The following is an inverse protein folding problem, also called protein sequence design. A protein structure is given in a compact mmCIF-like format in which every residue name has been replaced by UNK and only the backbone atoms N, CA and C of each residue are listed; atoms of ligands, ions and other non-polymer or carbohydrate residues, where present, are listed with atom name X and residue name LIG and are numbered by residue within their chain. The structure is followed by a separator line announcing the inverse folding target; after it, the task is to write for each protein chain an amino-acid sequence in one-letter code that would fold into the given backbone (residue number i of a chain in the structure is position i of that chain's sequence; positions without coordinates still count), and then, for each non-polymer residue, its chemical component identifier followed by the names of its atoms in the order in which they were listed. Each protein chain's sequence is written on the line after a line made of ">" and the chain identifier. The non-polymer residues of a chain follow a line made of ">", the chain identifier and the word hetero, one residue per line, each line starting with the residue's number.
data_IF_286761097347
#
_entry.id   IF_286761097347
#
_cell.length_a   1.000
_cell.length_b   1.000
_cell.length_c   1.000
_cell.angle_alpha   90.00
_cell.angle_beta   90.00
_cell.angle_gamma   90.00
#
_symmetry.space_group_name_H-M   'P 1'
#
loop_
_entity.id
_entity.type
_entity.pdbx_description
1 polymer ?
#
# COMPACT_ATOMS: atom_id res chain seq x y z
N UNK A 1 6.56 -3.52 10.88
CA UNK A 1 8.21 -4.41 10.21
C UNK A 1 6.83 -5.38 9.51
N UNK A 2 5.11 -5.91 9.57
CA UNK A 2 4.55 -6.48 8.39
C UNK A 2 3.43 -6.05 7.51
N UNK A 3 3.88 -5.19 6.75
CA UNK A 3 2.67 -4.55 5.80
C UNK A 3 2.92 -6.00 4.47
N UNK A 4 1.40 -6.30 4.88
CA UNK A 4 1.07 -7.39 3.70
C UNK A 4 -0.49 -6.74 3.21
N UNK A 5 -0.67 -7.28 1.71
CA UNK A 5 -1.66 -6.93 1.23
C UNK A 5 -2.39 -8.41 0.67
N UNK A 6 -3.37 -8.68 1.44
CA UNK A 6 -4.63 -10.20 0.88
C UNK A 6 -4.96 -10.05 -0.46
N UNK A 7 -4.53 -10.40 -1.23
CA UNK A 7 -4.75 -10.28 -3.02
C UNK A 7 -6.64 -10.78 -2.68
N UNK A 8 -7.24 -10.14 -3.81
CA UNK A 8 -8.50 -10.54 -3.81
C UNK A 8 -8.90 -11.28 -5.21
N UNK A 9 -8.21 -12.36 -5.22
CA UNK A 9 -8.14 -13.75 -5.94
C UNK A 9 -9.89 -13.74 -6.62
N UNK A 10 -10.16 -13.83 -7.78
CA UNK A 10 -11.35 -14.14 -8.12
C UNK A 10 -12.55 -12.49 -7.98
N UNK A 11 -11.75 -11.44 -7.70
CA UNK A 11 -12.15 -10.08 -7.99
C UNK A 11 -12.93 -9.65 -9.64
N UNK A 12 -13.82 -9.37 -9.77
CA UNK A 12 -14.75 -9.45 -11.16
C UNK A 12 -14.08 -8.37 -11.66
N UNK A 13 -13.95 -7.37 -11.02
CA UNK A 13 -13.31 -6.15 -11.51
C UNK A 13 -12.40 -5.70 -11.86
N UNK A 14 -11.06 -6.66 -10.74
CA UNK A 14 -9.26 -6.40 -11.47
C UNK A 14 -9.30 -7.92 -12.21
N UNK A 15 -9.55 -8.99 -11.99
CA UNK A 15 -9.71 -10.02 -13.05
C UNK A 15 -8.34 -11.02 -12.43
N UNK A 16 -7.90 -10.56 -11.04
CA UNK A 16 -7.11 -11.21 -10.65
C UNK A 16 -6.84 -12.76 -10.47
N UNK A 17 -6.23 -13.44 -11.17
CA UNK A 17 -5.89 -15.07 -11.08
C UNK A 17 -4.44 -15.45 -9.89
N UNK A 18 -4.73 -16.64 -9.56
CA UNK A 18 -3.89 -17.08 -8.64
C UNK A 18 -2.37 -17.21 -9.11
N UNK A 19 -1.76 -17.42 -9.92
CA UNK A 19 -0.85 -17.15 -10.68
C UNK A 19 -0.64 -15.87 -11.63
N UNK A 20 -1.23 -14.67 -11.22
CA UNK A 20 -1.26 -13.39 -12.18
C UNK A 20 -0.11 -12.68 -11.09
N UNK A 21 0.50 -11.83 -12.49
CA UNK A 21 1.56 -10.93 -11.41
C UNK A 21 0.77 -9.77 -11.26
N UNK A 22 0.64 -9.16 -9.82
CA UNK A 22 -0.02 -8.16 -9.41
C UNK A 22 1.14 -6.99 -9.29
N UNK A 23 1.31 -5.67 -9.30
CA UNK A 23 1.73 -4.53 -8.58
C UNK A 23 1.02 -4.10 -7.47
N UNK A 24 1.51 -3.76 -6.54
CA UNK A 24 1.06 -3.53 -5.16
C UNK A 24 1.25 -1.87 -5.44
N UNK A 25 0.78 -0.40 -5.05
CA UNK A 25 1.29 0.89 -5.19
C UNK A 25 0.75 1.24 -4.70
N UNK A 26 1.23 2.29 -3.09
CA UNK A 26 0.26 2.73 -2.05
C UNK A 26 0.63 4.44 -2.74
N UNK A 27 -0.35 5.06 -2.03
CA UNK A 27 -0.04 6.90 -2.59
C UNK A 27 0.37 7.16 -1.42
N UNK A 28 1.35 8.13 -2.20
CA UNK A 28 2.01 9.11 -1.14
C UNK A 28 1.34 10.40 -1.00
N UNK A 29 1.27 11.17 0.07
CA UNK A 29 1.18 12.41 0.17
C UNK A 29 2.48 13.59 0.61
N UNK A 30 2.30 14.00 -0.41
CA UNK A 30 3.74 15.01 -0.25
C UNK A 30 3.41 16.18 0.57
N UNK A 31 4.40 16.84 1.47
CA UNK A 31 4.36 17.70 1.96
C UNK A 31 5.06 18.81 1.33
N UNK A 32 5.47 20.29 1.65
CA UNK A 32 6.32 20.98 1.28
C UNK A 32 7.56 20.65 2.19
N UNK A 33 7.10 20.35 3.95
CA UNK A 33 8.56 19.28 4.51
C UNK A 33 8.32 18.21 3.63
N UNK A 34 9.60 17.36 3.20
CA UNK A 34 9.53 16.64 2.57
C UNK A 34 9.86 15.73 4.05
N UNK A 35 9.75 15.60 5.36
CA UNK A 35 9.64 15.27 6.47
C UNK A 35 8.41 14.48 7.01
N UNK A 36 7.46 15.41 6.65
CA UNK A 36 6.27 15.21 7.20
C UNK A 36 5.30 14.47 5.85
N UNK A 37 5.90 13.73 4.61
CA UNK A 37 5.27 13.50 4.03
C UNK A 37 4.90 12.23 4.40
N UNK A 38 3.35 11.58 4.19
CA UNK A 38 2.94 10.29 4.54
C UNK A 38 2.59 9.32 3.31
N UNK A 39 2.41 8.24 3.93
CA UNK A 39 1.77 7.02 2.93
C UNK A 39 0.18 6.21 3.18
N UNK A 40 -0.21 6.53 2.50
CA UNK A 40 -1.72 5.73 2.57
C UNK A 40 -1.45 3.96 2.81
N UNK A 41 -1.16 3.43 3.84
CA UNK A 41 -1.05 2.16 4.13
C UNK A 41 -2.47 1.42 4.03
N UNK A 42 -4.00 2.33 4.31
CA UNK A 42 -4.65 1.47 4.34
C UNK A 42 -5.70 1.41 3.22
N UNK A 43 -5.35 1.91 2.09
CA UNK A 43 -6.03 1.60 0.76
C UNK A 43 -4.81 1.40 -0.62
N UNK A 44 -4.09 0.72 -0.69
CA UNK A 44 -3.10 0.42 -1.84
C UNK A 44 -4.16 0.37 -3.13
N UNK A 45 -3.68 1.11 -4.26
CA UNK A 45 -3.82 0.51 -5.30
C UNK A 45 -3.12 -0.72 -6.07
N UNK A 46 -3.94 -2.04 -6.00
CA UNK A 46 -3.52 -3.39 -7.05
C UNK A 46 -3.79 -2.92 -8.28
N UNK A 47 -2.98 -3.57 -9.12
CA UNK A 47 -2.59 -3.50 -11.04
C UNK A 47 -2.44 -4.77 -10.91
N UNK A 48 -3.20 -5.70 -11.87
CA UNK A 48 -2.78 -6.83 -12.62
C UNK A 48 -2.25 -6.91 -14.09
N UNK A 49 -1.28 -6.90 -13.80
CA UNK A 49 -0.15 -6.65 -14.63
C UNK A 49 -0.18 -7.30 -16.14
N UNK A 50 -1.33 -8.68 -16.19
CA UNK A 50 -1.94 -9.38 -17.30
C UNK A 50 -2.89 -8.82 -17.98
N UNK A 51 -4.05 -7.70 -17.39
CA UNK A 51 -5.02 -7.32 -18.01
C UNK A 51 -4.76 -5.39 -17.91
N UNK A 52 -4.29 -5.22 -17.41
CA UNK A 52 -3.93 -3.58 -16.75
C UNK A 52 -5.03 -3.52 -16.00
N UNK A 53 -5.61 -4.11 -15.08
CA UNK A 53 -7.00 -3.61 -14.84
C UNK A 53 -6.31 -2.74 -13.32
N UNK A 54 -7.16 -1.75 -12.42
CA UNK A 54 -6.69 -1.34 -11.12
C UNK A 54 -7.67 -1.14 -10.23
N UNK A 55 -7.52 -1.69 -9.11
CA UNK A 55 -8.41 -1.30 -8.05
C UNK A 55 -7.49 -0.71 -7.01
N UNK A 56 -8.70 0.44 -6.09
CA UNK A 56 -7.82 0.77 -4.89
C UNK A 56 -8.73 -0.35 -3.69
N UNK A 57 -7.84 -1.12 -2.97
CA UNK A 57 -8.41 -2.17 -1.83
C UNK A 57 -8.16 -1.59 -1.04
N UNK A 58 -9.28 -1.44 0.34
CA UNK A 58 -9.40 -0.89 1.76
C UNK A 58 -9.36 -2.44 1.93
N UNK A 59 -8.24 -1.97 3.15
CA UNK A 59 -7.84 -3.17 4.17
C UNK A 59 -8.71 -3.09 4.77
N UNK A 60 -8.97 -4.23 5.84
CA UNK A 60 -9.55 -4.35 6.81
C UNK A 60 -8.81 -4.93 8.38
N UNK A 61 -7.71 -3.86 8.13
CA UNK A 61 -6.61 -4.02 9.00
C UNK A 61 -6.43 -2.71 10.24
N UNK A 62 -6.61 -2.87 11.40
CA UNK A 62 -6.54 -1.44 11.83
C UNK A 62 -5.19 -1.00 11.89
N UNK A 63 -4.28 -1.55 12.03
CA UNK A 63 -2.72 -1.15 11.94
C UNK A 63 -2.23 -0.57 11.08
N UNK A 64 -2.98 -0.95 9.42
CA UNK A 64 -2.62 0.24 8.60
C UNK A 64 -3.64 1.46 8.67
N UNK A 65 -3.18 2.70 9.18
CA UNK A 65 -3.44 4.45 8.90
C UNK A 65 -3.47 4.61 7.43
N UNK A 66 -4.18 5.70 6.93
CA UNK A 66 -4.24 6.66 5.99
C UNK A 66 -3.56 7.25 5.91
N UNK A 67 -2.58 7.81 7.09
CA UNK A 67 -1.29 8.64 7.36
C UNK A 67 -0.16 8.01 8.00
N UNK A 68 0.49 7.38 7.43
CA UNK A 68 2.05 6.66 7.94
C UNK A 68 3.14 7.51 7.72
N UNK A 69 4.04 8.27 8.51
CA UNK A 69 5.19 8.89 8.16
C UNK A 69 6.05 8.12 7.19
N UNK A 70 6.45 8.90 5.73
CA UNK A 70 7.16 7.85 5.36
C UNK A 70 8.68 8.09 5.14
N UNK A 71 8.96 8.98 6.10
CA UNK A 71 10.48 8.77 6.60
C UNK A 71 10.38 8.39 8.24
N UNK A 72 11.45 8.39 8.87
CA UNK A 72 11.57 7.36 10.36
C UNK A 72 12.31 9.05 10.95
N UNK A 73 11.78 9.03 11.90
CA UNK A 73 11.76 10.19 12.75
C UNK A 73 13.03 10.02 13.09
N UNK A 74 14.11 11.53 12.74
CA UNK A 74 15.50 11.69 13.52
C UNK A 74 15.30 11.20 14.24
N UNK A 75 16.02 10.22 15.09
CA UNK A 75 15.93 9.70 16.69
C UNK A 75 15.32 7.95 16.16
N UNK A 76 14.67 7.52 15.80
CA UNK A 76 14.88 6.17 15.58
C UNK A 76 15.61 5.12 15.02
N UNK A 77 16.67 5.40 15.40
CA UNK A 77 18.17 4.05 15.05
C UNK A 77 17.49 3.20 16.74
N UNK A 78 16.71 1.75 15.80
CA UNK A 78 16.78 0.79 16.87
C UNK A 78 18.06 0.56 17.12
N UNK A 79 18.68 1.15 18.61
CA UNK A 79 19.32 0.18 19.07
C UNK A 79 19.12 -0.98 19.72
N UNK A 80 20.18 -1.79 18.75
CA UNK A 80 20.17 -3.38 18.88
C UNK A 80 20.89 -3.94 20.49
#
# INVERSE_FOLDING_TARGET
>A
EHYSVPLPIGDRDLDLGKDDEVAIINLVSVRPDPTQTTVNLKAPVLVNLRNMKARQLVLDDPNFPTRYPLWASPGEEKKE
#
